data_IF_666529000830
#
_entry.id   IF_666529000830
#
_cell.length_a   1.000
_cell.length_b   1.000
_cell.length_c   1.000
_cell.angle_alpha   90.00
_cell.angle_beta   90.00
_cell.angle_gamma   90.00
#
_symmetry.space_group_name_H-M   'P 1'
#
loop_
_entity.id
_entity.type
_entity.pdbx_description
1 polymer ?
#
# COMPACT_ATOMS: atom_id res chain seq x y z
N UNK A 1 34.53 -31.28 -37.20
CA UNK A 1 34.08 -30.30 -36.96
C UNK A 1 32.57 -29.80 -36.45
N UNK A 2 31.68 -30.45 -36.77
CA UNK A 2 30.21 -30.33 -36.31
C UNK A 2 30.17 -30.23 -34.18
N UNK A 3 31.67 -31.37 -33.70
CA UNK A 3 31.43 -31.45 -32.36
C UNK A 3 32.26 -30.31 -31.85
N UNK A 4 32.83 -29.28 -32.67
CA UNK A 4 33.36 -28.26 -31.69
C UNK A 4 32.15 -27.01 -31.71
N UNK A 5 32.06 -27.08 -32.81
CA UNK A 5 30.56 -25.82 -32.77
C UNK A 5 29.70 -25.91 -31.87
N UNK A 6 29.35 -26.88 -31.98
CA UNK A 6 28.01 -27.73 -30.60
C UNK A 6 28.71 -27.42 -29.39
N UNK A 7 30.20 -27.59 -29.15
CA UNK A 7 31.17 -27.08 -27.91
C UNK A 7 30.79 -25.55 -27.38
N UNK A 8 31.40 -24.93 -28.91
CA UNK A 8 31.31 -23.30 -28.47
C UNK A 8 29.97 -22.94 -27.91
N UNK A 9 28.66 -23.54 -29.03
CA UNK A 9 27.61 -22.81 -28.58
C UNK A 9 27.44 -23.28 -27.17
N UNK A 10 27.52 -24.72 -26.64
CA UNK A 10 26.73 -25.08 -25.36
C UNK A 10 27.56 -23.81 -24.43
N UNK A 11 28.72 -23.91 -24.50
CA UNK A 11 29.62 -22.87 -23.58
C UNK A 11 29.34 -21.73 -23.54
N UNK A 12 28.67 -20.86 -24.62
CA UNK A 12 28.27 -19.73 -25.20
C UNK A 12 26.57 -18.97 -24.21
N UNK A 13 26.42 -20.52 -23.69
CA UNK A 13 25.07 -20.22 -24.02
C UNK A 13 25.00 -20.38 -22.15
N UNK A 14 26.01 -21.18 -21.65
CA UNK A 14 25.68 -21.39 -20.34
C UNK A 14 26.60 -20.28 -19.39
N UNK A 15 27.67 -19.64 -20.12
CA UNK A 15 27.96 -18.27 -19.67
C UNK A 15 26.88 -17.02 -19.92
N UNK A 16 26.35 -16.86 -20.90
CA UNK A 16 24.75 -16.13 -21.34
C UNK A 16 23.85 -16.13 -20.07
N UNK A 17 23.69 -17.59 -20.04
CA UNK A 17 22.33 -17.80 -19.05
C UNK A 17 22.65 -17.93 -17.86
N UNK A 18 23.49 -17.99 -17.67
CA UNK A 18 23.87 -17.65 -15.62
C UNK A 18 24.26 -16.49 -15.73
N UNK A 19 24.75 -15.63 -16.22
CA UNK A 19 24.50 -14.35 -16.01
C UNK A 19 23.90 -13.60 -16.74
N UNK A 20 22.72 -14.07 -17.14
CA UNK A 20 21.06 -13.29 -16.74
C UNK A 20 20.35 -14.17 -15.77
N UNK A 21 20.82 -14.93 -15.44
CA UNK A 21 20.05 -15.50 -13.87
C UNK A 21 20.71 -14.66 -12.64
N UNK A 22 22.14 -14.19 -12.81
CA UNK A 22 22.80 -13.85 -11.77
C UNK A 22 22.06 -12.03 -11.66
N UNK A 23 21.68 -11.43 -13.25
CA UNK A 23 21.31 -10.34 -12.85
C UNK A 23 20.05 -10.15 -12.38
N UNK A 24 19.08 -10.98 -12.94
CA UNK A 24 17.58 -11.03 -12.27
C UNK A 24 17.38 -11.61 -10.84
N UNK A 25 18.68 -12.11 -10.51
CA UNK A 25 18.52 -12.59 -9.19
C UNK A 25 18.82 -11.52 -8.12
N UNK A 26 20.20 -10.43 -8.85
CA UNK A 26 20.39 -9.42 -7.83
C UNK A 26 19.25 -8.26 -8.39
N UNK A 27 18.56 -7.70 -9.48
CA UNK A 27 17.51 -6.90 -9.40
C UNK A 27 16.08 -7.22 -8.56
N UNK A 28 15.63 -8.75 -8.02
CA UNK A 28 15.03 -9.07 -7.64
C UNK A 28 15.20 -9.04 -5.96
N UNK A 29 16.69 -9.35 -5.86
CA UNK A 29 16.96 -9.27 -4.47
C UNK A 29 17.11 -7.32 -4.12
N UNK A 30 17.48 -6.52 -4.85
CA UNK A 30 17.88 -5.18 -5.04
C UNK A 30 16.49 -4.25 -4.85
N UNK A 31 14.98 -5.06 -5.25
CA UNK A 31 13.74 -4.66 -5.25
C UNK A 31 12.87 -4.88 -4.06
N UNK A 32 13.77 -5.93 -3.48
CA UNK A 32 13.02 -6.80 -1.91
C UNK A 32 13.53 -5.93 -1.07
N UNK A 33 15.01 -5.59 -1.21
CA UNK A 33 15.77 -4.72 -0.19
C UNK A 33 15.38 -3.31 -0.45
N UNK A 34 14.97 -2.85 -1.45
CA UNK A 34 14.50 -1.16 -1.13
C UNK A 34 12.81 -1.40 -0.77
N UNK A 35 12.07 -2.69 -1.38
CA UNK A 35 10.25 -2.68 -0.47
C UNK A 35 10.89 -2.66 0.64
N UNK A 36 11.57 -3.89 1.47
CA UNK A 36 11.69 -3.92 2.75
C UNK A 36 12.07 -2.41 3.40
N UNK A 37 13.19 -1.43 3.34
CA UNK A 37 13.58 -0.31 4.04
C UNK A 37 11.92 0.65 3.46
N UNK A 38 11.21 0.71 2.58
CA UNK A 38 10.22 1.48 2.44
C UNK A 38 8.55 0.56 3.24
N UNK A 39 9.09 0.02 3.55
CA UNK A 39 7.81 -0.93 4.94
C UNK A 39 7.64 -1.81 4.13
N UNK A 40 7.89 -2.60 2.95
CA UNK A 40 7.71 -3.72 2.37
C UNK A 40 7.65 -5.16 3.25
N UNK A 41 6.82 -5.90 2.61
CA UNK A 41 6.46 -7.28 3.14
C UNK A 41 5.16 -7.09 2.92
N UNK A 42 4.08 -7.61 3.44
CA UNK A 42 2.27 -7.62 3.70
C UNK A 42 2.25 -6.49 4.20
N UNK A 43 2.76 -5.83 4.76
CA UNK A 43 2.16 -4.73 5.23
C UNK A 43 2.50 -3.40 4.77
N UNK A 44 3.66 -3.25 3.92
CA UNK A 44 3.96 -2.42 2.87
C UNK A 44 2.52 -2.61 1.67
N UNK A 45 2.79 -3.65 1.35
CA UNK A 45 1.42 -4.28 0.33
C UNK A 45 0.23 -3.62 1.07
N UNK A 46 -0.27 -4.12 1.83
CA UNK A 46 -2.00 -3.65 2.83
C UNK A 46 -1.69 -1.88 2.22
N UNK A 47 -0.43 -1.10 3.01
CA UNK A 47 -0.66 0.00 2.59
C UNK A 47 -0.53 0.83 1.36
N UNK A 48 -0.09 0.37 0.96
CA UNK A 48 -0.17 0.80 -1.07
C UNK A 48 -1.27 -0.01 -1.27
N UNK A 49 -1.83 -0.92 -1.17
CA UNK A 49 -3.42 -1.17 -1.87
C UNK A 49 -4.92 -0.23 -0.63
N UNK A 50 -4.25 0.35 0.48
CA UNK A 50 -5.14 1.43 1.01
C UNK A 50 -5.10 2.32 0.10
N UNK A 51 -3.74 3.33 0.07
CA UNK A 51 -3.62 4.02 -0.67
C UNK A 51 -4.21 4.28 -2.06
N UNK A 52 -4.14 3.27 -2.90
CA UNK A 52 -4.32 3.08 -3.78
C UNK A 52 -6.14 3.33 -4.11
N UNK A 53 -6.47 2.44 -2.80
CA UNK A 53 -8.01 2.39 -3.10
C UNK A 53 -8.79 3.51 -3.09
N UNK A 54 -8.16 4.55 -2.00
CA UNK A 54 -8.52 5.55 -1.12
C UNK A 54 -8.07 7.12 -2.53
N UNK A 55 -7.33 6.78 -3.54
CA UNK A 55 -5.99 7.52 -3.97
C UNK A 55 -5.69 8.96 -3.35
N UNK A 56 -5.54 8.41 -2.17
CA UNK A 56 -4.35 9.37 -1.30
C UNK A 56 -3.47 8.57 0.04
N UNK A 57 -2.39 9.20 0.17
CA UNK A 57 -1.74 8.94 0.97
C UNK A 57 -2.28 8.68 2.54
N UNK A 58 -1.88 7.82 3.66
CA UNK A 58 -2.29 8.66 5.25
C UNK A 58 -2.14 9.86 5.27
N UNK A 59 -0.35 10.54 4.70
CA UNK A 59 -0.21 11.82 4.89
C UNK A 59 -0.85 13.07 4.37
N UNK A 60 -1.48 12.56 3.28
CA UNK A 60 -2.36 13.20 2.92
C UNK A 60 -3.44 13.74 3.82
N UNK A 61 -4.30 12.09 3.71
CA UNK A 61 -5.58 12.35 4.34
C UNK A 61 -5.43 12.94 5.77
N UNK A 62 -4.29 13.06 6.64
CA UNK A 62 -3.94 14.00 7.36
C UNK A 62 -3.57 15.11 7.67
N UNK A 63 -3.50 15.61 6.47
CA UNK A 63 -3.97 17.18 6.13
C UNK A 63 -5.06 17.63 5.56
N UNK A 64 -5.02 16.71 5.02
CA UNK A 64 -6.88 17.32 4.45
C UNK A 64 -8.04 17.49 5.78
N UNK A 65 -7.81 16.05 7.08
CA UNK A 65 -8.59 16.29 8.09
C UNK A 65 -7.68 17.59 9.19
N UNK A 66 -6.54 18.19 8.82
CA UNK A 66 -6.17 18.92 9.81
C UNK A 66 -5.81 18.20 10.70
N UNK A 67 -4.99 17.18 10.93
CA UNK A 67 -4.26 16.44 12.29
C UNK A 67 -2.82 15.81 12.04
N UNK A 68 -2.69 16.11 13.07
CA UNK A 68 -0.68 16.16 13.14
C UNK A 68 -0.79 14.32 13.63
N UNK A 69 -1.55 14.13 14.70
CA UNK A 69 -1.90 12.46 15.21
C UNK A 69 -3.20 11.94 14.95
N UNK A 70 -2.80 10.92 14.68
CA UNK A 70 -4.18 9.78 15.03
C UNK A 70 -4.55 9.40 16.35
N UNK A 71 -5.78 10.57 16.18
CA UNK A 71 -6.98 10.60 17.25
C UNK A 71 -8.07 10.63 17.03
N UNK A 72 -8.97 9.28 17.06
CA UNK A 72 -10.36 8.94 16.67
C UNK A 72 -11.36 10.12 16.74
N UNK A 73 -11.30 11.19 18.25
CA UNK A 73 -12.09 12.35 18.35
C UNK A 73 -11.45 13.20 17.51
N UNK A 74 -10.04 13.57 17.37
CA UNK A 74 -9.87 14.77 16.54
C UNK A 74 -10.37 14.86 15.27
N UNK A 75 -10.56 13.12 14.85
CA UNK A 75 -10.43 12.96 13.23
C UNK A 75 -12.25 12.76 13.10
N UNK A 76 -12.89 12.62 14.04
CA UNK A 76 -13.72 12.93 14.62
C UNK A 76 -14.45 14.37 14.32
N UNK A 77 -14.09 14.78 14.88
CA UNK A 77 -14.85 16.39 15.11
C UNK A 77 -14.08 17.38 13.63
N UNK A 78 -12.99 16.82 13.61
CA UNK A 78 -12.70 17.96 11.95
C UNK A 78 -13.25 17.45 10.49
N UNK A 79 -13.45 16.02 10.96
CA UNK A 79 -14.37 15.06 9.41
C UNK A 79 -15.80 16.01 9.37
N UNK A 80 -16.74 16.38 10.36
CA UNK A 80 -18.13 16.93 11.04
C UNK A 80 -18.32 18.09 10.79
N UNK A 81 -17.06 19.15 11.08
CA UNK A 81 -16.75 20.53 10.55
C UNK A 81 -16.02 20.85 9.19
N UNK A 82 -15.76 19.68 8.66
CA UNK A 82 -14.99 20.05 7.27
C UNK A 82 -16.33 19.71 6.38
N UNK A 83 -16.66 18.57 6.46
CA UNK A 83 -17.87 17.78 5.48
C UNK A 83 -19.17 18.69 5.71
N UNK A 84 -19.64 19.47 6.89
CA UNK A 84 -20.24 20.44 7.18
C UNK A 84 -20.13 21.29 6.17
N UNK A 85 -19.21 22.13 6.09
CA UNK A 85 -19.00 23.26 5.77
C UNK A 85 -18.99 23.54 4.48
N UNK A 86 -18.63 21.97 3.65
CA UNK A 86 -18.43 22.18 2.27
C UNK A 86 -19.69 21.09 1.58
N UNK A 87 -20.84 21.46 2.59
CA UNK A 87 -22.17 20.84 1.58
C UNK A 87 -22.58 21.40 0.49
N UNK A 88 -22.44 20.73 -0.69
CA UNK A 88 -22.71 21.25 -1.63
C UNK A 88 -24.55 22.25 -1.50
N UNK A 89 -25.37 21.78 -0.56
CA UNK A 89 -26.31 22.61 -0.27
C UNK A 89 -26.33 23.95 0.09
N UNK A 90 -25.07 24.51 1.24
CA UNK A 90 -24.04 25.48 1.45
C UNK A 90 -23.46 26.14 0.76
N UNK A 91 -23.20 25.72 -0.54
CA UNK A 91 -23.00 26.47 -1.90
C UNK A 91 -21.27 25.64 -1.72
N UNK A 92 -21.14 25.11 -0.87
CA UNK A 92 -19.93 23.57 -0.95
C UNK A 92 -19.18 23.50 -2.52
N UNK A 93 -18.24 22.67 -2.08
CA UNK A 93 -17.89 21.97 -3.69
C UNK A 93 -17.85 20.53 -3.43
N UNK A 94 -18.66 20.18 -3.64
CA UNK A 94 -18.49 18.49 -4.22
C UNK A 94 -17.29 17.59 -4.34
N UNK A 95 -16.46 18.04 -5.16
CA UNK A 95 -14.98 17.36 -4.89
C UNK A 95 -14.52 17.97 -3.85
N UNK A 96 -14.10 18.83 -3.35
CA UNK A 96 -13.52 19.12 -1.49
C UNK A 96 -14.59 18.27 -0.65
N UNK A 97 -16.26 17.98 -0.48
CA UNK A 97 -16.61 16.99 -0.03
C UNK A 97 -16.18 15.72 -0.34
N UNK A 98 -15.96 15.11 -1.15
CA UNK A 98 -15.34 13.94 -1.94
C UNK A 98 -14.23 13.95 -1.21
N UNK A 99 -13.17 14.99 -1.59
CA UNK A 99 -12.19 14.16 -0.92
C UNK A 99 -11.53 14.34 0.73
N UNK A 100 -13.14 15.13 1.80
CA UNK A 100 -13.11 15.13 3.08
C UNK A 100 -13.28 13.63 3.18
N UNK A 101 -13.86 12.92 2.29
CA UNK A 101 -14.91 11.64 2.66
C UNK A 101 -13.69 10.31 2.51
N UNK A 102 -13.05 10.65 1.19
CA UNK A 102 -12.28 9.46 1.12
C UNK A 102 -10.42 10.07 2.19
N UNK A 103 -10.32 10.73 2.81
CA UNK A 103 -9.37 11.20 3.78
C UNK A 103 -10.05 10.64 5.22
N UNK A 104 -11.26 10.43 5.23
CA UNK A 104 -11.79 9.85 6.43
C UNK A 104 -11.52 8.29 6.18
N UNK A 105 -11.83 7.65 4.92
CA UNK A 105 -11.85 6.39 4.92
C UNK A 105 -10.60 5.40 4.83
N UNK A 106 -8.96 6.46 4.26
CA UNK A 106 -8.24 6.33 4.71
C UNK A 106 -7.44 5.92 6.00
N UNK A 107 -8.09 6.97 6.46
CA UNK A 107 -7.24 6.95 8.18
C UNK A 107 -8.13 5.94 8.89
N UNK A 108 -9.49 5.50 8.56
CA UNK A 108 -10.40 4.17 9.24
C UNK A 108 -9.83 3.14 8.70
N UNK A 109 -9.39 3.42 7.67
CA UNK A 109 -8.45 1.88 7.20
C UNK A 109 -7.17 1.61 8.16
N UNK A 110 -6.25 2.73 8.23
CA UNK A 110 -5.31 2.54 9.53
C UNK A 110 -5.80 2.28 11.01
N UNK A 111 -6.55 2.92 11.51
CA UNK A 111 -7.23 2.49 12.39
C UNK A 111 -7.42 1.43 12.77
N UNK A 112 -8.16 0.64 11.67
CA UNK A 112 -8.53 -1.25 11.70
C UNK A 112 -7.62 -1.94 11.64
N UNK A 113 -6.44 -1.32 10.83
CA UNK A 113 -4.83 -2.07 10.90
C UNK A 113 -4.15 -2.08 12.46
N UNK A 114 -4.27 -0.83 12.73
CA UNK A 114 -3.68 -0.79 14.54
C UNK A 114 -4.62 -1.03 15.69
N UNK A 115 -5.75 -2.07 15.23
CA UNK A 115 -6.65 -2.36 16.38
C UNK A 115 -5.79 -3.25 16.47
N UNK A 116 -4.74 -4.16 17.48
CA UNK A 116 -4.74 -5.58 17.68
C UNK A 116 -6.35 -6.28 17.86
N UNK A 117 -5.68 -7.39 16.62
CA UNK A 117 -7.14 -8.42 16.39
C UNK A 117 -6.86 -9.54 17.40
N UNK A 118 -8.03 -8.40 18.17
CA UNK A 118 -9.11 -9.66 19.70
C UNK A 118 -9.21 -10.93 18.56
N UNK A 119 -8.87 -11.70 18.58
CA UNK A 119 -9.26 -13.64 18.29
C UNK A 119 -10.93 -13.39 17.25
N UNK A 120 -10.52 -13.57 16.02
CA UNK A 120 -11.45 -14.59 15.66
C UNK A 120 -10.96 -16.20 15.91
N UNK A 121 -11.95 -16.25 17.53
CA UNK A 121 -12.28 -17.49 17.51
C UNK A 121 -13.11 -17.83 16.92
N UNK A 122 -12.98 -19.01 15.74
CA UNK A 122 -13.76 -19.63 14.88
C UNK A 122 -15.16 -20.41 15.93
N UNK A 123 -16.02 -20.38 15.75
CA UNK A 123 -16.80 -21.37 16.39
C UNK A 123 -16.48 -22.58 15.52
N UNK A 124 -15.72 -23.72 16.65
CA UNK A 124 -15.56 -24.67 15.70
C UNK A 124 -17.18 -25.11 15.48
N UNK A 125 -17.29 -25.92 14.74
CA UNK A 125 -18.41 -26.89 14.10
C UNK A 125 -18.95 -27.76 14.64
N UNK A 126 -20.01 -27.52 15.55
CA UNK A 126 -20.38 -28.25 16.78
C UNK A 126 -22.14 -28.90 15.75
N UNK A 127 -22.37 -30.78 15.59
CA UNK A 127 -23.01 -31.04 15.29
C UNK A 127 -23.29 -31.77 14.26
#
# INVERSE_FOLDING_TARGET
>A
MAKYIAQIIVLGAQVVGRAFARALQQELRASQEAAKRAGGGPEGARRAAANASTGLTLEEAMQILNIDKLDAQKVKNNYEHLFSVNEKAKGGSFYLQSKIVRAKERIDTEFKVNQPKAEQSQPKDSS
#
